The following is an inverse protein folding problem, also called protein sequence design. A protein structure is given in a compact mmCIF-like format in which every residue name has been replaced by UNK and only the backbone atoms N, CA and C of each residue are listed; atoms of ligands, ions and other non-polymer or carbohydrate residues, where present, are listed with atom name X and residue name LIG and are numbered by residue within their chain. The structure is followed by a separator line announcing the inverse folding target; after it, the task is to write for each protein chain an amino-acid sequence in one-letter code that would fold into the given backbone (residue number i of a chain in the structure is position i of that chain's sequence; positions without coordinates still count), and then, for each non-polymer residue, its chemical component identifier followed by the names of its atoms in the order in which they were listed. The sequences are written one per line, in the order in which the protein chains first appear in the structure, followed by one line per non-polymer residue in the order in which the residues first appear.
data_IF_677589781054
#
_entry.id   IF_677589781054
#
_cell.length_a   1.000
_cell.length_b   1.000
_cell.length_c   1.000
_cell.angle_alpha   90.00
_cell.angle_beta   90.00
_cell.angle_gamma   90.00
#
_symmetry.space_group_name_H-M   'P 1'
#
loop_
_entity.id
_entity.type
_entity.pdbx_description
1 polymer ?
#
# COMPACT_ATOMS: atom_id res chain seq x y z
N UNK A 1 -34.02 53.25 -32.62
CA UNK A 1 -33.68 53.85 -31.24
C UNK A 1 -32.92 52.48 -30.45
N UNK A 2 -31.92 51.96 -30.86
CA UNK A 2 -30.77 51.41 -29.75
C UNK A 2 -31.21 50.46 -29.20
N UNK A 3 -30.93 49.24 -29.12
CA UNK A 3 -29.08 48.60 -28.81
C UNK A 3 -29.60 48.08 -27.16
N UNK A 4 -29.44 46.51 -26.92
CA UNK A 4 -28.66 45.95 -26.87
C UNK A 4 -28.46 45.46 -25.52
N UNK A 5 -28.02 44.56 -24.35
CA UNK A 5 -26.97 43.65 -25.10
C UNK A 5 -27.38 42.27 -24.33
N UNK A 6 -27.31 41.08 -24.88
CA UNK A 6 -26.63 39.69 -24.40
C UNK A 6 -25.56 39.70 -23.46
N UNK A 7 -25.25 39.30 -22.52
CA UNK A 7 -24.16 39.02 -21.79
C UNK A 7 -23.92 37.72 -21.47
N UNK A 8 -22.87 37.30 -22.23
CA UNK A 8 -22.37 35.74 -22.03
C UNK A 8 -21.19 36.23 -20.78
N UNK A 9 -21.27 34.98 -19.59
CA UNK A 9 -20.45 35.03 -19.35
C UNK A 9 -19.53 33.48 -19.33
N UNK A 10 -18.42 34.19 -19.31
CA UNK A 10 -17.05 33.26 -19.46
C UNK A 10 -16.27 32.41 -18.82
N UNK A 11 -15.93 30.63 -19.11
CA UNK A 11 -15.07 29.92 -18.48
C UNK A 11 -14.07 30.89 -18.09
N UNK A 12 -13.94 30.83 -16.98
CA UNK A 12 -12.14 30.80 -16.41
C UNK A 12 -11.86 29.56 -15.10
N UNK A 13 -10.70 28.80 -16.00
CA UNK A 13 -9.99 27.59 -15.58
C UNK A 13 -8.91 28.37 -15.34
N UNK A 14 -8.42 28.75 -14.00
CA UNK A 14 -7.18 28.98 -12.89
C UNK A 14 -6.66 27.71 -12.39
N UNK A 15 -5.62 27.53 -12.54
CA UNK A 15 -4.77 26.55 -11.50
C UNK A 15 -4.20 27.44 -10.48
N UNK A 16 -3.91 26.92 -9.59
CA UNK A 16 -3.37 27.42 -8.31
C UNK A 16 -2.66 26.20 -7.62
N UNK A 17 -1.98 26.10 -8.46
CA UNK A 17 -0.62 25.37 -7.19
C UNK A 17 -0.08 26.30 -6.24
N UNK A 18 -0.42 26.20 -4.45
CA UNK A 18 0.23 26.46 -3.38
C UNK A 18 0.69 25.61 -2.77
N UNK A 19 1.91 25.84 -2.73
CA UNK A 19 3.23 25.60 -1.72
C UNK A 19 2.24 26.38 -0.46
N UNK A 20 2.07 25.43 0.77
CA UNK A 20 2.11 25.89 2.67
C UNK A 20 2.86 25.35 2.65
N UNK A 21 4.08 25.89 2.79
CA UNK A 21 5.50 25.58 4.19
C UNK A 21 4.47 25.94 5.45
N UNK A 22 4.52 25.33 6.33
CA UNK A 22 4.50 25.41 7.63
C UNK A 22 5.49 24.99 8.18
N UNK A 23 5.81 26.36 8.96
CA UNK A 23 7.36 26.88 9.96
C UNK A 23 7.40 25.71 11.02
N UNK A 24 8.97 25.48 10.81
CA UNK A 24 9.58 24.49 11.73
C UNK A 24 9.44 25.74 13.10
N UNK A 25 8.66 25.17 14.39
CA UNK A 25 8.52 25.39 15.86
C UNK A 25 9.34 24.46 16.45
N UNK A 26 10.54 24.80 16.47
CA UNK A 26 11.96 23.99 17.23
C UNK A 26 10.67 23.83 19.04
N UNK A 27 10.31 22.49 19.55
CA UNK A 27 10.69 22.41 21.09
C UNK A 27 10.88 21.18 21.89
N UNK A 28 12.34 21.47 21.68
CA UNK A 28 12.96 20.54 23.46
C UNK A 28 12.47 19.12 23.39
N UNK A 29 13.70 18.42 23.30
CA UNK A 29 13.90 17.11 24.56
C UNK A 29 12.30 16.37 25.48
N UNK A 30 11.91 15.42 24.39
CA UNK A 30 11.05 14.91 25.56
C UNK A 30 11.49 13.47 24.79
N UNK A 31 12.74 12.67 25.12
CA UNK A 31 12.81 11.11 25.55
C UNK A 31 11.62 10.65 25.83
N UNK A 32 10.44 10.45 25.56
CA UNK A 32 9.34 9.29 25.71
C UNK A 32 8.92 8.33 24.93
N UNK A 33 9.42 7.25 24.89
CA UNK A 33 9.07 5.89 24.06
C UNK A 33 7.51 6.52 24.26
N UNK A 34 6.67 6.88 23.02
CA UNK A 34 5.46 6.45 22.85
C UNK A 34 5.30 5.09 22.99
N UNK A 35 4.69 4.56 23.96
CA UNK A 35 4.59 3.39 23.54
C UNK A 35 4.08 2.79 22.07
N UNK A 36 4.99 2.22 21.67
CA UNK A 36 4.25 1.05 20.22
C UNK A 36 3.26 0.79 20.79
N UNK A 37 1.99 1.39 19.54
CA UNK A 37 0.46 1.07 19.98
C UNK A 37 0.85 -0.12 19.06
N UNK A 38 0.70 -1.35 19.76
CA UNK A 38 1.05 -2.88 19.81
C UNK A 38 0.27 -3.01 18.35
N UNK A 39 0.78 -4.01 17.39
CA UNK A 39 0.59 -3.91 16.28
C UNK A 39 -0.37 -5.34 16.71
N UNK A 40 -1.84 -5.12 16.23
CA UNK A 40 -2.50 -5.78 16.93
C UNK A 40 -3.99 -6.55 16.29
N UNK A 41 -3.71 -6.73 14.91
CA UNK A 41 -4.67 -7.55 14.19
C UNK A 41 -5.04 -8.69 14.67
N UNK A 42 -5.94 -9.02 14.94
CA UNK A 42 -6.80 -9.91 15.76
C UNK A 42 -7.58 -11.20 14.90
N UNK A 43 -8.01 -10.12 14.30
CA UNK A 43 -9.47 -10.80 13.61
C UNK A 43 -9.31 -10.34 11.86
N UNK A 44 -9.46 -11.50 10.79
CA UNK A 44 -9.51 -10.96 9.28
C UNK A 44 -10.74 -11.52 9.20
N UNK A 45 -11.30 -10.91 8.71
CA UNK A 45 -12.85 -11.23 8.11
C UNK A 45 -13.20 -10.32 6.89
N UNK A 46 -14.80 -11.16 5.88
CA UNK A 46 -14.41 -10.35 4.72
C UNK A 46 -16.04 -10.19 4.41
N UNK A 47 -16.60 -8.96 3.80
CA UNK A 47 -17.93 -9.10 4.14
C UNK A 47 -18.56 -9.78 3.26
N UNK A 48 -19.65 -10.34 3.37
CA UNK A 48 -20.48 -11.00 2.54
C UNK A 48 -21.76 -11.28 2.09
N UNK A 49 -22.43 -9.61 2.83
CA UNK A 49 -23.51 -8.99 2.03
C UNK A 49 -23.58 -7.28 1.69
N UNK A 50 -24.28 -6.86 1.25
CA UNK A 50 -24.86 -5.77 0.88
C UNK A 50 -23.89 -5.19 -0.42
N UNK A 51 -23.99 -3.44 -0.51
CA UNK A 51 -22.30 -3.39 -1.33
C UNK A 51 -21.44 -3.65 -1.05
N UNK A 52 -20.82 -3.91 -1.70
CA UNK A 52 -19.45 -3.99 -1.71
C UNK A 52 -18.54 -5.81 -0.95
N UNK A 53 -20.14 -6.69 -1.01
CA UNK A 53 -19.48 -8.10 -0.50
C UNK A 53 -18.67 -8.47 -1.72
N UNK A 54 -18.09 -9.56 -1.13
CA UNK A 54 -17.11 -10.82 -1.18
C UNK A 54 -17.66 -11.70 -2.04
N UNK A 55 -17.17 -12.14 -2.73
CA UNK A 55 -17.61 -13.71 -3.68
C UNK A 55 -16.99 -14.39 -3.02
N UNK A 56 -17.54 -15.97 -2.56
CA UNK A 56 -16.39 -17.02 -2.14
C UNK A 56 -15.32 -17.08 -3.27
N UNK A 57 -15.69 -16.88 -4.91
CA UNK A 57 -14.20 -16.83 -4.92
C UNK A 57 -13.49 -15.64 -5.30
N UNK A 58 -13.95 -14.34 -5.38
CA UNK A 58 -12.80 -13.31 -4.56
C UNK A 58 -12.28 -14.23 -3.66
N UNK A 59 -12.45 -14.74 -2.02
CA UNK A 59 -12.48 -14.79 -0.90
C UNK A 59 -11.40 -16.00 -1.21
N UNK A 60 -11.25 -16.83 -1.95
CA UNK A 60 -10.01 -17.72 -3.04
C UNK A 60 -9.12 -17.15 -2.93
N UNK A 61 -9.18 -16.24 -4.12
CA UNK A 61 -8.17 -15.06 -4.68
C UNK A 61 -7.33 -14.18 -3.57
N UNK A 62 -8.37 -13.91 -2.94
CA UNK A 62 -7.82 -13.04 -1.74
C UNK A 62 -6.74 -14.25 -0.35
N UNK A 63 -7.33 -14.98 -0.44
CA UNK A 63 -6.15 -15.86 0.15
C UNK A 63 -5.01 -16.71 -0.47
N UNK A 64 -4.86 -16.88 -2.08
CA UNK A 64 -3.48 -16.89 -2.84
C UNK A 64 -3.40 -15.31 -2.95
N UNK A 65 -3.59 -14.64 -2.78
CA UNK A 65 -2.70 -12.65 -2.81
C UNK A 65 -2.14 -12.93 -1.27
N UNK A 66 -2.58 -13.06 -0.08
CA UNK A 66 -1.74 -12.75 0.95
C UNK A 66 -0.60 -14.15 1.01
N UNK A 67 -0.86 -15.23 0.64
CA UNK A 67 0.38 -16.26 0.59
C UNK A 67 1.33 -15.99 -0.86
N UNK A 68 1.40 -15.15 -1.71
CA UNK A 68 1.79 -14.48 -2.29
C UNK A 68 2.60 -13.11 -1.55
N UNK A 69 1.56 -12.63 -0.76
CA UNK A 69 2.49 -11.30 -0.23
C UNK A 69 3.60 -11.65 1.27
N UNK A 70 3.08 -12.82 1.60
CA UNK A 70 4.10 -13.13 2.68
C UNK A 70 4.83 -13.77 2.05
N UNK A 71 5.46 -14.52 0.90
CA UNK A 71 5.99 -14.85 -0.16
C UNK A 71 7.61 -13.65 -0.14
N UNK A 72 6.66 -12.53 -0.89
CA UNK A 72 7.32 -11.14 -1.34
C UNK A 72 8.41 -10.68 -0.40
N UNK A 73 7.24 -10.36 1.23
CA UNK A 73 7.68 -9.82 2.42
C UNK A 73 8.79 -10.42 2.35
N UNK A 74 8.98 -12.16 2.88
CA UNK A 74 9.79 -12.97 3.17
C UNK A 74 11.48 -12.42 2.63
N UNK A 75 11.05 -12.52 0.99
CA UNK A 75 12.19 -12.25 0.32
C UNK A 75 12.93 -10.95 0.74
N UNK A 76 12.13 -9.87 1.02
CA UNK A 76 12.64 -8.19 1.56
C UNK A 76 13.25 -8.70 2.92
N UNK A 77 13.26 -9.19 3.86
CA UNK A 77 13.65 -10.26 5.25
C UNK A 77 14.63 -11.02 4.38
N UNK A 78 14.67 -11.51 3.81
CA UNK A 78 16.26 -12.55 3.76
C UNK A 78 16.94 -11.52 3.37
N UNK A 79 16.66 -10.68 2.24
CA UNK A 79 17.59 -9.87 1.67
C UNK A 79 18.02 -8.98 2.73
N UNK A 80 17.48 -8.03 2.86
CA UNK A 80 17.94 -7.06 4.58
C UNK A 80 18.87 -7.71 5.69
N UNK A 81 18.79 -8.76 5.99
CA UNK A 81 19.40 -9.59 6.83
C UNK A 81 20.36 -10.27 6.11
N UNK A 82 20.89 -10.54 4.89
CA UNK A 82 21.78 -11.17 4.24
C UNK A 82 22.91 -10.00 3.94
N UNK A 83 22.45 -9.07 3.70
CA UNK A 83 23.24 -7.89 2.85
C UNK A 83 22.85 -6.61 2.96
N UNK A 84 21.58 -6.03 3.63
CA UNK A 84 21.45 -5.17 4.18
C UNK A 84 20.98 -4.16 3.29
N UNK A 85 22.23 -2.98 3.97
CA UNK A 85 21.95 -1.63 2.81
C UNK A 85 22.95 -1.62 1.71
N UNK A 86 24.04 -2.90 1.72
CA UNK A 86 24.76 -2.84 0.83
C UNK A 86 24.36 -3.85 -0.78
N UNK A 87 22.86 -4.19 -0.67
CA UNK A 87 22.33 -4.67 -1.67
C UNK A 87 21.90 -4.06 -2.84
N UNK A 88 21.98 -4.52 -4.28
CA UNK A 88 21.28 -3.06 -5.13
C UNK A 88 20.06 -3.14 -5.37
N UNK A 89 19.46 -4.05 -4.64
CA UNK A 89 17.98 -3.59 -3.84
C UNK A 89 17.64 -2.58 -3.42
N UNK A 90 18.31 -2.43 -2.42
CA UNK A 90 17.95 -1.90 -1.22
C UNK A 90 18.47 -0.02 -1.93
N UNK A 91 19.60 -0.31 -2.27
CA UNK A 91 20.32 0.98 -3.08
C UNK A 91 19.06 1.69 -4.49
N UNK A 92 18.39 0.74 -4.67
CA UNK A 92 17.44 1.36 -6.01
C UNK A 92 16.37 1.63 -5.22
N UNK A 93 15.75 0.83 -4.36
CA UNK A 93 14.39 1.05 -4.21
C UNK A 93 14.49 2.05 -2.69
N UNK A 94 15.16 1.96 -2.00
CA UNK A 94 15.06 2.13 -0.29
C UNK A 94 16.19 3.44 -0.20
N UNK A 95 17.43 3.67 -1.49
CA UNK A 95 18.47 4.63 -1.56
C UNK A 95 19.66 4.68 -0.75
N UNK A 96 20.70 4.93 -1.32
CA UNK A 96 22.21 4.59 -0.66
C UNK A 96 21.85 5.62 0.67
N UNK A 97 21.40 7.13 0.62
CA UNK A 97 21.46 8.00 1.59
C UNK A 97 20.80 7.64 2.88
N UNK A 98 20.15 5.93 3.03
CA UNK A 98 19.77 5.52 4.05
C UNK A 98 19.94 4.41 4.80
N UNK A 99 21.38 4.14 4.04
CA UNK A 99 22.07 3.47 4.81
C UNK A 99 22.64 3.58 5.98
N UNK A 100 22.11 3.51 7.22
CA UNK A 100 22.05 3.03 8.43
C UNK A 100 21.50 2.00 9.14
N UNK A 101 22.51 1.23 9.82
CA UNK A 101 21.41 -0.10 10.74
C UNK A 101 20.50 0.21 11.21
N UNK A 102 19.99 1.27 12.00
CA UNK A 102 18.65 1.82 12.34
C UNK A 102 17.66 1.54 11.68
N UNK A 103 17.95 2.26 10.19
CA UNK A 103 17.08 2.52 9.21
C UNK A 103 16.75 0.90 8.56
N UNK A 104 17.74 0.28 8.68
CA UNK A 104 17.64 -1.28 8.16
C UNK A 104 16.82 -1.62 8.66
N UNK A 105 17.37 -1.69 10.21
CA UNK A 105 16.36 -2.77 11.53
C UNK A 105 14.88 -2.38 11.49
N UNK A 106 14.37 -0.55 11.22
CA UNK A 106 13.74 0.01 11.18
C UNK A 106 12.68 -0.98 10.00
N UNK A 107 13.29 -0.96 8.98
CA UNK A 107 12.46 -1.33 7.47
C UNK A 107 12.19 -2.82 7.56
N UNK A 108 12.78 -3.24 8.08
CA UNK A 108 12.94 -5.13 8.51
C UNK A 108 11.52 -5.28 9.04
N UNK A 109 11.94 -4.64 10.73
CA UNK A 109 10.63 -5.09 11.17
C UNK A 109 9.18 -4.48 11.32
N UNK A 110 9.00 -3.01 10.49
CA UNK A 110 7.87 -2.55 10.32
C UNK A 110 7.47 -2.52 8.98
N UNK A 111 8.00 -2.81 7.95
CA UNK A 111 7.14 -3.16 6.68
C UNK A 111 7.37 -4.77 6.35
N UNK A 112 8.50 -5.41 6.47
CA UNK A 112 8.21 -6.70 6.19
C UNK A 112 7.87 -8.08 6.99
N UNK A 113 8.51 -8.04 8.25
CA UNK A 113 8.10 -8.88 9.55
C UNK A 113 6.35 -8.82 9.99
N UNK A 114 6.59 -7.11 10.22
CA UNK A 114 5.28 -7.06 10.26
C UNK A 114 4.03 -7.63 9.08
N UNK A 115 4.26 -7.41 8.16
CA UNK A 115 3.56 -7.98 7.30
C UNK A 115 3.58 -9.57 7.06
N UNK A 116 4.52 -9.80 7.63
CA UNK A 116 4.48 -11.83 8.18
C UNK A 116 3.60 -12.10 9.28
N UNK A 117 3.94 -11.13 10.50
CA UNK A 117 3.46 -11.27 11.59
C UNK A 117 1.34 -11.38 11.52
N UNK A 118 1.16 -10.01 11.13
CA UNK A 118 -0.03 -9.48 11.40
C UNK A 118 -1.18 -9.67 9.87
N UNK A 119 -0.47 -10.16 8.98
CA UNK A 119 -1.51 -9.82 7.81
C UNK A 119 -1.89 -11.55 7.54
N UNK A 120 -2.94 -11.89 7.89
CA UNK A 120 -4.04 -13.55 7.51
C UNK A 120 -5.04 -12.79 6.85
N UNK A 121 -5.17 -14.35 5.92
CA UNK A 121 -6.20 -14.41 4.63
C UNK A 121 -7.79 -14.70 6.01
N UNK A 122 -8.87 -14.18 5.76
CA UNK A 122 -9.70 -14.00 5.86
C UNK A 122 -10.64 -15.56 5.89
N UNK A 123 -10.63 -16.44 6.68
CA UNK A 123 -10.27 -18.01 6.29
C UNK A 123 -11.83 -18.77 6.88
N UNK A 124 -11.97 -17.60 8.35
CA UNK A 124 -13.11 -17.93 9.04
C UNK A 124 -14.68 -17.52 9.10
N UNK A 125 -14.95 -15.96 9.04
CA UNK A 125 -15.81 -15.50 9.32
C UNK A 125 -16.24 -14.57 8.36
N UNK A 126 -17.70 -14.17 7.83
CA UNK A 126 -17.66 -13.13 7.48
C UNK A 126 -18.19 -12.86 8.52
N UNK A 127 -18.67 -10.66 7.88
CA UNK A 127 -19.38 -10.28 8.31
C UNK A 127 -20.85 -9.55 7.25
N UNK A 128 -21.50 -9.11 7.58
CA UNK A 128 -22.70 -8.50 7.27
C UNK A 128 -22.10 -6.92 6.44
N UNK A 129 -21.58 -6.50 7.29
CA UNK A 129 -21.17 -5.23 7.16
C UNK A 129 -19.81 -4.57 7.77
N UNK A 130 -19.24 -3.47 7.57
CA UNK A 130 -17.44 -3.32 7.85
C UNK A 130 -17.70 -3.17 9.36
N UNK A 131 -18.76 -2.87 9.80
CA UNK A 131 -18.49 -2.68 11.61
C UNK A 131 -19.91 -3.51 12.53
N UNK A 132 -19.96 -4.81 11.79
CA UNK A 132 -20.43 -5.67 12.43
C UNK A 132 -19.58 -6.46 13.62
N UNK A 133 -20.30 -6.23 14.84
CA UNK A 133 -19.92 -6.76 15.87
C UNK A 133 -19.39 -6.04 17.23
N UNK A 134 -19.70 -4.29 16.18
CA UNK A 134 -18.65 -3.13 17.00
C UNK A 134 -17.12 -2.45 16.85
N UNK A 135 -16.99 -1.64 17.67
CA UNK A 135 -16.06 -1.38 17.10
C UNK A 135 -14.92 -2.05 17.43
N UNK A 136 -13.87 -2.15 16.62
CA UNK A 136 -12.63 -2.94 16.39
C UNK A 136 -11.44 -2.55 15.63
N UNK A 137 -10.72 -2.07 16.44
CA UNK A 137 -9.37 -1.47 15.39
C UNK A 137 -8.38 -1.93 15.16
N UNK A 138 -8.80 -3.54 16.03
CA UNK A 138 -7.59 -4.87 15.47
C UNK A 138 -8.20 -5.87 14.63
N UNK A 139 -9.48 -5.04 13.41
CA UNK A 139 -9.89 -5.99 12.95
C UNK A 139 -9.45 -5.62 11.12
N UNK A 140 -9.36 -6.39 10.76
CA UNK A 140 -9.29 -6.02 9.28
C UNK A 140 -10.07 -6.68 8.21
N UNK A 141 -10.92 -5.96 8.05
CA UNK A 141 -12.34 -5.92 7.08
C UNK A 141 -11.71 -6.32 5.35
N UNK A 142 -11.87 -7.39 4.53
CA UNK A 142 -11.89 -7.63 3.13
C UNK A 142 -13.25 -6.90 2.51
N UNK A 143 -13.30 -6.11 1.50
CA UNK A 143 -14.52 -5.74 1.10
C UNK A 143 -14.20 -5.53 -0.45
N UNK A 144 -15.34 -6.28 -1.40
CA UNK A 144 -14.67 -6.56 -2.42
C UNK A 144 -15.94 -5.42 -3.76
N UNK A 145 -15.96 -3.76 -3.39
CA UNK A 145 -17.11 -3.23 -4.07
C UNK A 145 -16.97 -3.30 -5.38
N UNK A 146 -18.02 -3.25 -6.51
CA UNK A 146 -18.07 -3.23 -8.04
C UNK A 146 -17.34 -2.02 -8.54
N UNK A 147 -17.59 -2.05 -9.90
CA UNK A 147 -16.79 -1.19 -10.80
C UNK A 147 -17.97 0.32 -10.54
N UNK A 148 -19.20 0.03 -9.98
CA UNK A 148 -20.26 1.18 -9.98
C UNK A 148 -20.26 1.88 -8.44
N UNK A 149 -19.16 1.04 -7.68
CA UNK A 149 -18.90 1.98 -6.37
C UNK A 149 -17.86 2.95 -6.55
N UNK A 150 -18.52 4.51 -5.99
CA UNK A 150 -17.20 5.28 -6.49
C UNK A 150 -15.64 5.41 -6.01
N UNK A 151 -15.35 4.41 -5.22
CA UNK A 151 -14.16 4.36 -4.76
C UNK A 151 -13.42 3.43 -5.77
N UNK A 152 -13.90 2.86 -6.54
CA UNK A 152 -12.85 1.58 -8.03
C UNK A 152 -13.72 2.45 -9.36
N UNK A 153 -14.36 3.58 -8.86
CA UNK A 153 -14.87 4.46 -10.24
C UNK A 153 -13.23 5.11 -10.73
N UNK A 154 -13.27 4.64 -12.24
CA UNK A 154 -11.83 5.44 -13.05
C UNK A 154 -11.71 6.27 -13.05
N UNK A 155 -10.49 6.93 -12.38
CA UNK A 155 -9.89 8.11 -12.34
C UNK A 155 -9.99 9.12 -13.80
N UNK A 156 -9.63 10.33 -14.06
CA UNK A 156 -10.28 11.34 -15.11
C UNK A 156 -9.04 11.25 -16.13
N UNK A 157 -8.09 10.28 -15.60
CA UNK A 157 -7.43 10.21 -16.62
C UNK A 157 -7.27 8.74 -17.44
N UNK A 158 -8.07 8.06 -16.97
CA UNK A 158 -8.75 6.51 -17.45
C UNK A 158 -8.16 5.31 -16.33
N UNK A 159 -7.34 5.44 -15.32
CA UNK A 159 -7.01 4.66 -14.41
C UNK A 159 -7.96 3.90 -13.87
N UNK A 160 -7.90 2.52 -13.56
CA UNK A 160 -8.94 1.68 -12.89
C UNK A 160 -8.09 1.44 -11.39
N UNK A 161 -8.69 1.70 -10.03
CA UNK A 161 -8.19 1.77 -8.59
C UNK A 161 -7.84 -0.01 -8.81
N UNK A 162 -6.76 -0.37 -7.93
CA UNK A 162 -6.55 -1.79 -8.02
C UNK A 162 -7.26 -2.00 -6.82
N UNK A 163 -6.74 -1.56 -5.57
CA UNK A 163 -7.13 -1.75 -3.88
C UNK A 163 -7.24 -0.36 -3.36
N UNK A 164 -7.30 -0.15 -2.30
CA UNK A 164 -7.18 1.11 -1.62
C UNK A 164 -7.28 0.28 0.53
N UNK A 165 -6.57 1.10 1.04
CA UNK A 165 -7.08 1.14 2.19
C UNK A 165 -7.45 2.11 3.52
N UNK A 166 -8.57 1.46 3.89
CA UNK A 166 -8.88 2.67 5.58
C UNK A 166 -8.40 1.89 6.70
N UNK A 167 -7.70 3.12 7.67
CA UNK A 167 -7.00 2.73 8.68
C UNK A 167 -8.63 2.88 9.87
N UNK A 168 -8.72 2.23 10.70
CA UNK A 168 -9.46 2.13 11.63
C UNK A 168 -9.59 3.56 12.49
N UNK A 169 -10.78 4.42 12.32
CA UNK A 169 -10.83 5.75 12.83
C UNK A 169 -10.62 6.89 11.72
N UNK A 170 -10.58 6.89 10.40
CA UNK A 170 -10.54 7.43 9.16
C UNK A 170 -12.11 7.22 8.76
N UNK A 171 -13.07 6.26 9.08
CA UNK A 171 -14.19 6.06 8.23
C UNK A 171 -14.36 4.77 9.12
N UNK A 172 -14.64 4.04 9.21
CA UNK A 172 -14.97 3.03 10.26
C UNK A 172 -14.29 2.86 11.56
N UNK A 173 -14.52 2.22 12.19
CA UNK A 173 -13.71 1.60 13.74
C UNK A 173 -13.08 0.53 13.56
N UNK A 174 -12.93 -0.38 12.32
CA UNK A 174 -12.33 -1.02 11.67
C UNK A 174 -11.70 -0.63 10.61
N UNK A 175 -10.08 -1.38 10.73
CA UNK A 175 -9.48 -1.49 9.18
C UNK A 175 -10.11 -1.60 8.17
N UNK A 176 -10.35 -1.26 6.99
CA UNK A 176 -10.74 -1.81 5.48
C UNK A 176 -9.70 -2.06 4.55
N UNK A 177 -9.31 -3.06 3.82
CA UNK A 177 -9.07 -3.23 2.77
C UNK A 177 -10.32 -3.44 1.54
N UNK A 178 -10.46 -2.34 0.57
CA UNK A 178 -11.19 -2.34 -0.57
C UNK A 178 -10.26 -3.09 -1.41
N UNK A 179 -11.00 -3.88 -2.68
CA UNK A 179 -10.50 -4.26 -3.62
C UNK A 179 -11.43 -4.64 -4.77
N UNK A 180 -11.16 -3.60 -5.43
CA UNK A 180 -11.94 -3.55 -7.08
C UNK A 180 -11.92 -4.75 -8.03
N UNK A 181 -12.77 -4.49 -8.65
CA UNK A 181 -12.61 -5.32 -9.93
C UNK A 181 -10.93 -6.04 -10.68
N UNK A 182 -10.35 -4.61 -10.96
CA UNK A 182 -9.41 -4.86 -11.77
C UNK A 182 -8.13 -5.66 -10.86
N UNK A 183 -8.49 -5.71 -9.51
CA UNK A 183 -7.72 -6.43 -8.62
C UNK A 183 -7.39 -8.01 -8.78
N UNK A 184 -9.03 -8.62 -9.29
CA UNK A 184 -9.04 -9.81 -9.59
C UNK A 184 -8.64 -10.40 -10.76
N UNK A 185 -8.91 -9.63 -11.79
CA UNK A 185 -7.89 -9.44 -13.42
C UNK A 185 -6.55 -9.41 -13.21
N UNK A 186 -5.86 -9.29 -12.31
CA UNK A 186 -4.36 -9.10 -12.43
C UNK A 186 -3.81 -10.08 -12.86
N UNK A 187 -2.23 -10.31 -13.37
CA UNK A 187 -1.59 -11.09 -13.32
C UNK A 187 -0.93 -12.27 -12.30
N UNK A 188 -0.53 -13.03 -13.38
CA UNK A 188 0.00 -14.46 -12.62
C UNK A 188 1.28 -13.80 -11.80
N UNK A 189 1.33 -14.62 -10.28
CA UNK A 189 2.76 -13.75 -9.42
C UNK A 189 4.04 -14.53 -10.64
N UNK A 190 4.08 -15.84 -10.89
CA UNK A 190 5.25 -16.01 -11.73
C UNK A 190 5.19 -15.82 -13.23
N UNK A 191 4.51 -14.50 -14.09
CA UNK A 191 4.56 -14.02 -14.92
C UNK A 191 5.36 -12.61 -14.10
N UNK A 192 5.21 -11.71 -13.38
CA UNK A 192 5.80 -11.17 -12.69
C UNK A 192 7.18 -11.07 -12.46
N UNK A 193 7.52 -12.22 -11.77
CA UNK A 193 9.13 -12.55 -11.80
C UNK A 193 9.26 -13.09 -12.90
N UNK A 194 9.18 -13.46 -13.60
CA UNK A 194 9.69 -13.96 -15.19
C UNK A 194 10.12 -12.60 -15.60
N UNK A 195 8.87 -11.85 -15.99
CA UNK A 195 8.81 -10.73 -16.37
C UNK A 195 9.92 -9.07 -16.17
N UNK A 196 9.70 -8.97 -14.27
CA UNK A 196 11.07 -8.44 -13.77
C UNK A 196 12.33 -9.05 -14.25
N UNK A 197 12.42 -10.42 -14.38
CA UNK A 197 13.73 -10.56 -14.29
C UNK A 197 14.03 -11.15 -16.04
N UNK A 198 12.99 -11.00 -16.57
CA UNK A 198 13.55 -10.59 -18.67
C UNK A 198 14.08 -9.10 -18.80
N UNK A 199 13.46 -8.42 -17.94
CA UNK A 199 13.27 -6.95 -18.25
C UNK A 199 14.43 -6.28 -17.76
N UNK A 200 15.07 -7.14 -16.41
CA UNK A 200 16.22 -6.48 -15.61
C UNK A 200 15.51 -5.46 -14.71
N UNK A 201 14.44 -5.81 -14.63
CA UNK A 201 13.13 -4.69 -13.30
C UNK A 201 12.95 -3.22 -14.10
N UNK A 202 12.85 -3.52 -14.89
CA UNK A 202 11.82 -2.35 -15.83
C UNK A 202 10.71 -2.20 -15.99
N UNK A 203 10.32 -3.37 -16.51
CA UNK A 203 8.48 -4.08 -16.90
C UNK A 203 7.96 -4.62 -15.24
N UNK A 204 7.39 -3.80 -14.51
CA UNK A 204 6.18 -4.38 -13.60
C UNK A 204 4.93 -4.83 -14.55
N UNK A 205 4.93 -6.22 -14.04
CA UNK A 205 3.33 -6.90 -14.11
C UNK A 205 2.74 -6.78 -12.88
N UNK A 206 1.74 -6.47 -12.49
CA UNK A 206 1.59 -6.18 -10.82
C UNK A 206 0.62 -7.63 -10.83
N UNK A 207 0.45 -8.03 -9.50
CA UNK A 207 -0.51 -8.91 -9.45
C UNK A 207 -1.00 -8.91 -7.91
N UNK A 208 -1.92 -9.88 -7.49
CA UNK A 208 -2.72 -9.24 -6.10
C UNK A 208 -1.67 -9.65 -5.47
N UNK A 209 -0.84 -10.35 -4.66
CA UNK A 209 0.28 -10.13 -3.93
C UNK A 209 0.91 -9.18 -3.97
N UNK A 210 1.59 -8.48 -5.03
CA UNK A 210 2.55 -7.57 -5.00
C UNK A 210 1.51 -6.44 -4.56
N UNK A 211 0.39 -6.16 -5.00
CA UNK A 211 -0.39 -5.28 -4.86
C UNK A 211 -0.97 -4.89 -3.47
N UNK A 212 -1.30 -6.42 -2.99
CA UNK A 212 -1.65 -6.19 -1.31
C UNK A 212 -0.51 -6.29 -0.15
N UNK A 213 0.81 -6.19 -0.89
CA UNK A 213 1.92 -5.83 -0.13
C UNK A 213 1.64 -4.42 -0.11
N UNK A 214 1.90 -3.76 -1.42
CA UNK A 214 1.84 -2.14 -1.37
C UNK A 214 0.67 -1.63 -0.40
N UNK A 215 -0.58 -1.98 -0.54
CA UNK A 215 -1.66 -1.76 0.40
C UNK A 215 -0.89 -1.52 1.93
N UNK A 216 -0.52 -2.89 2.30
CA UNK A 216 -0.24 -3.00 3.67
C UNK A 216 0.80 -2.07 4.56
N UNK A 217 1.23 -1.34 3.22
CA UNK A 217 2.08 0.02 4.17
C UNK A 217 1.48 0.81 4.32
N UNK A 218 0.29 0.87 3.99
CA UNK A 218 -0.57 2.17 4.17
C UNK A 218 -1.78 2.21 5.70
N UNK A 219 -1.21 0.92 6.14
CA UNK A 219 -2.05 0.12 7.36
C UNK A 219 -1.11 0.95 9.18
N UNK A 220 -1.67 1.28 9.36
CA UNK A 220 -0.62 1.68 11.09
C UNK A 220 -0.90 0.09 11.64
N UNK A 221 -2.24 -0.31 11.62
CA UNK A 221 -2.40 -1.98 12.58
C UNK A 221 -1.02 -2.69 12.36
N UNK A 222 -0.55 -2.72 11.06
CA UNK A 222 0.90 -3.37 10.43
C UNK A 222 2.05 -2.66 10.27
N UNK A 223 2.40 -1.46 9.96
CA UNK A 223 3.68 -0.94 9.87
C UNK A 223 3.90 -0.29 10.95
N UNK A 224 2.74 0.83 12.12
CA UNK A 224 2.52 1.28 12.89
C UNK A 224 2.63 2.49 12.71
N UNK A 225 1.67 3.80 13.19
CA UNK A 225 1.66 4.75 12.86
C UNK A 225 2.76 6.14 11.54
N UNK A 226 3.81 5.70 13.04
CA UNK A 226 5.39 6.78 12.65
C UNK A 226 6.11 5.86 11.30
N UNK A 227 5.55 4.77 10.62
CA UNK A 227 5.93 4.48 9.45
C UNK A 227 4.78 4.12 8.24
N UNK A 228 3.76 4.83 8.72
CA UNK A 228 2.97 4.52 7.35
C UNK A 228 3.32 5.46 6.47
N UNK A 229 3.44 4.74 4.90
CA UNK A 229 3.67 4.79 4.12
C UNK A 229 2.52 5.85 3.11
N UNK A 230 2.84 6.59 2.11
CA UNK A 230 2.25 7.09 1.25
C UNK A 230 2.17 6.90 -0.25
N UNK A 231 1.29 7.49 -1.30
CA UNK A 231 1.75 6.91 -2.83
C UNK A 231 2.29 8.61 -3.47
N UNK A 232 3.67 8.09 -3.47
CA UNK A 232 4.49 9.48 -4.07
C UNK A 232 4.35 8.50 -5.70
N UNK A 233 4.76 7.80 -5.90
CA UNK A 233 4.61 7.09 -7.54
C UNK A 233 4.36 5.85 -7.28
N UNK A 234 3.76 5.17 -8.59
CA UNK A 234 3.58 4.06 -8.89
C UNK A 234 4.33 3.32 -10.02
N UNK A 235 4.83 4.08 -11.14
CA UNK A 235 5.84 3.67 -11.97
C UNK A 235 7.29 3.35 -11.83
N UNK A 236 7.32 2.34 -12.48
CA UNK A 236 8.93 2.24 -11.96
C UNK A 236 10.06 2.95 -12.17
N UNK A 237 10.39 3.68 -13.03
CA UNK A 237 10.94 4.66 -13.29
C UNK A 237 10.53 6.19 -12.03
N UNK A 238 9.32 6.01 -12.05
CA UNK A 238 9.05 7.58 -11.01
C UNK A 238 9.79 6.70 -9.69
N UNK A 239 9.55 5.69 -9.31
CA UNK A 239 9.80 5.07 -7.79
C UNK A 239 11.36 5.00 -7.78
N UNK A 240 11.87 5.11 -8.89
CA UNK A 240 13.51 5.05 -8.89
C UNK A 240 13.81 6.53 -8.50
N UNK A 241 13.13 7.52 -9.41
CA UNK A 241 13.68 9.30 -9.01
C UNK A 241 13.20 9.57 -8.03
N UNK A 242 12.33 9.42 -7.14
CA UNK A 242 12.00 9.55 -6.02
C UNK A 242 13.19 10.21 -4.83
N UNK A 243 12.82 10.87 -4.29
CA UNK A 243 14.09 11.67 -3.51
C UNK A 243 14.10 10.40 -2.60
N UNK A 244 15.51 11.03 -1.30
CA UNK A 244 15.67 9.51 -0.24
C UNK A 244 14.22 9.62 0.35
N UNK A 245 14.18 10.51 0.90
CA UNK A 245 13.02 10.46 2.50
C UNK A 245 11.51 9.85 1.61
N UNK A 246 11.62 10.42 0.52
CA UNK A 246 10.29 9.81 -0.31
C UNK A 246 10.30 8.45 -0.38
N UNK A 247 11.51 7.95 -1.23
CA UNK A 247 12.04 6.30 -1.17
C UNK A 247 11.13 5.71 -0.06
N UNK A 248 11.73 6.60 1.26
CA UNK A 248 10.89 5.23 2.77
C UNK A 248 9.55 5.59 2.83
N UNK A 249 8.96 6.64 2.19
CA UNK A 249 7.68 6.80 2.73
C UNK A 249 6.62 6.04 1.70
N UNK A 250 7.07 5.88 -0.03
CA UNK A 250 5.94 5.28 -0.98
C UNK A 250 5.92 3.86 -0.88
N UNK A 251 4.54 3.56 -0.65
CA UNK A 251 4.28 2.17 -0.38
C UNK A 251 4.88 1.54 -1.65
N UNK A 252 4.83 2.20 -3.10
CA UNK A 252 5.33 1.15 -3.96
C UNK A 252 6.73 0.68 -3.98
N UNK A 253 7.56 1.43 -3.50
CA UNK A 253 8.94 1.31 -3.58
C UNK A 253 9.29 -0.01 -2.74
N UNK A 254 8.41 -0.16 -1.17
CA UNK A 254 8.51 -1.21 -0.74
C UNK A 254 8.07 -2.36 -1.26
N UNK A 255 7.26 -2.69 -2.06
CA UNK A 255 6.79 -3.37 -3.16
C UNK A 255 7.82 -4.05 -3.60
N UNK A 256 8.78 -2.76 -4.67
CA UNK A 256 9.39 -3.11 -5.64
C UNK A 256 10.77 -3.65 -5.19
N UNK A 257 11.22 -3.09 -3.81
CA UNK A 257 12.03 -3.60 -3.41
C UNK A 257 11.68 -5.37 -2.79
N UNK A 258 10.70 -5.64 -2.22
CA UNK A 258 10.82 -6.92 -2.29
C UNK A 258 10.90 -8.22 -3.87
N UNK A 259 9.64 -7.86 -4.24
CA UNK A 259 10.22 -8.07 -5.90
C UNK A 259 11.41 -7.98 -6.43
N UNK A 260 12.03 -7.31 -6.15
CA UNK A 260 13.57 -7.49 -6.65
C UNK A 260 14.50 -7.76 -5.70
N UNK A 261 14.32 -8.10 -4.36
CA UNK A 261 14.67 -8.76 -3.59
C UNK A 261 14.80 -10.34 -3.67
N UNK A 262 13.46 -10.80 -4.26
CA UNK A 262 12.51 -12.49 -4.51
C UNK A 262 13.43 -12.63 -5.71
N UNK A 263 13.56 -11.93 -7.12
CA UNK A 263 14.15 -12.02 -7.97
C UNK A 263 15.78 -12.21 -7.91
N UNK A 264 16.46 -11.21 -6.97
CA UNK A 264 17.90 -11.11 -7.33
C UNK A 264 18.06 -11.50 -5.41
N UNK A 265 18.51 -12.70 -4.80
CA UNK A 265 18.56 -12.75 -3.40
C UNK A 265 20.08 -12.95 -3.40
N UNK A 266 20.76 -12.17 -1.91
CA UNK A 266 21.68 -12.21 -1.98
C UNK A 266 22.84 -12.88 -2.26
N UNK A 267 22.13 -14.44 -2.34
CA UNK A 267 23.81 -14.93 -2.58
C UNK A 267 23.61 -15.76 -3.88
N UNK A 268 22.96 -15.27 -4.60
CA UNK A 268 23.28 -15.29 -6.28
C UNK A 268 24.75 -14.67 -6.93
#
# INVERSE_FOLDING_TARGET
MSLSARVAVLFVLFALSSCNASAASSVTNLDRHAPILKRELSSWVWKSQGESACSLSQVRQIIDAVEYTKILANAAVTNLDGAGDSSPAYRRWLGDANSRPGTVASITRNHFEAVLSELEAPLTKSVASEQEDGPDPNRLVFTCPDDRHPVCEKHWNGDEPVAGMLNAGEVYSTNVLRLCPPFFRLGKHSKMVSKWRSSRGSILVETQGFSLLHEMQHLDAIVGRGHRATDHAYEVEECEALDKDEKLTNAQNFALFALDSLVNPPWN
#
